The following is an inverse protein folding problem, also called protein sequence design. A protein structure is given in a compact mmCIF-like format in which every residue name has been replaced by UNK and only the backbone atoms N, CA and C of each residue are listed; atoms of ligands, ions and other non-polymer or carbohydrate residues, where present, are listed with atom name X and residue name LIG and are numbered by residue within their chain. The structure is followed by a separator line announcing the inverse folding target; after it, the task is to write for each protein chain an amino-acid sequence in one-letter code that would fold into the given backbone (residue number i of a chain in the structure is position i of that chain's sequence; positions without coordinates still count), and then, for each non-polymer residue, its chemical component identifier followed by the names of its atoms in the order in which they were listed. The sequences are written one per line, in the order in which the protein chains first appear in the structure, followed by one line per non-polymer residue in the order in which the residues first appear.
data_IF_817553092855
#
_entry.id   IF_817553092855
#
_cell.length_a   1.000
_cell.length_b   1.000
_cell.length_c   1.000
_cell.angle_alpha   90.00
_cell.angle_beta   90.00
_cell.angle_gamma   90.00
#
_symmetry.space_group_name_H-M   'P 1'
#
loop_
_entity.id
_entity.type
_entity.pdbx_description
1 polymer ?
#
# COMPACT_ATOMS: atom_id res chain seq x y z
N UNK A 1 -57.02 18.27 35.81
CA UNK A 1 -55.72 18.68 37.00
C UNK A 1 -54.43 18.48 36.78
N UNK A 2 -53.51 18.75 35.80
CA UNK A 2 -53.20 19.84 36.05
C UNK A 2 -51.28 19.22 35.12
N UNK A 3 -51.30 20.10 33.62
CA UNK A 3 -50.32 19.70 33.11
C UNK A 3 -49.29 20.88 33.04
N UNK A 4 -47.86 19.87 32.90
CA UNK A 4 -46.85 20.61 32.57
C UNK A 4 -45.26 19.25 32.16
N UNK A 5 -44.98 19.66 30.62
CA UNK A 5 -44.88 20.32 30.23
C UNK A 5 -42.69 20.81 30.84
N UNK A 6 -42.09 19.68 29.84
CA UNK A 6 -40.61 19.54 29.27
C UNK A 6 -40.68 19.45 28.11
N UNK A 7 -39.86 20.37 27.21
CA UNK A 7 -39.88 19.80 25.58
C UNK A 7 -37.88 19.95 25.37
N UNK A 8 -38.08 19.50 24.11
CA UNK A 8 -36.78 18.67 23.31
C UNK A 8 -36.23 20.50 23.18
N UNK A 9 -34.82 20.77 24.01
CA UNK A 9 -33.85 21.09 23.33
C UNK A 9 -33.01 20.42 22.64
N UNK A 10 -33.54 21.21 20.84
CA UNK A 10 -32.38 20.28 19.85
C UNK A 10 -31.62 21.46 19.77
N UNK A 11 -30.11 21.32 20.42
CA UNK A 11 -29.29 22.29 20.23
C UNK A 11 -28.14 21.78 19.49
N UNK A 12 -27.96 22.18 18.45
CA UNK A 12 -26.50 22.59 17.79
C UNK A 12 -25.43 22.18 17.95
N UNK A 13 -24.54 21.45 17.38
CA UNK A 13 -22.69 21.16 17.57
C UNK A 13 -22.54 21.31 16.77
N UNK A 14 -22.18 22.50 16.39
CA UNK A 14 -21.21 23.65 15.35
C UNK A 14 -19.86 22.75 14.78
N UNK A 15 -19.73 23.19 13.49
CA UNK A 15 -18.87 22.68 12.70
C UNK A 15 -17.76 23.81 12.92
N UNK A 16 -16.66 23.34 13.65
CA UNK A 16 -15.01 23.78 13.18
C UNK A 16 -14.80 23.66 12.08
N UNK A 17 -14.70 24.46 11.23
CA UNK A 17 -14.26 24.46 9.63
C UNK A 17 -13.71 25.89 9.96
N UNK A 18 -12.09 26.00 10.13
CA UNK A 18 -11.21 26.65 9.69
C UNK A 18 -10.73 26.17 8.42
N UNK A 19 -10.89 27.13 6.85
CA UNK A 19 -10.75 28.26 6.67
C UNK A 19 -11.78 28.74 5.77
N UNK A 20 -11.44 30.43 5.97
CA UNK A 20 -12.39 31.18 5.18
C UNK A 20 -12.09 31.12 3.73
N UNK A 21 -13.65 31.31 3.09
CA UNK A 21 -14.26 31.84 2.00
C UNK A 21 -14.98 32.77 2.15
N UNK A 22 -15.22 33.96 1.26
CA UNK A 22 -16.32 35.17 1.34
C UNK A 22 -17.44 34.51 0.54
N UNK A 23 -18.62 34.71 0.54
CA UNK A 23 -20.15 34.25 0.45
C UNK A 23 -20.89 34.43 -1.16
N UNK A 24 -20.75 33.24 -2.07
CA UNK A 24 -21.51 33.75 -2.99
C UNK A 24 -23.21 33.08 -2.83
N UNK A 25 -23.84 33.47 -2.92
CA UNK A 25 -25.29 33.37 -2.46
C UNK A 25 -25.99 32.45 -3.88
N UNK A 26 -26.96 31.36 -2.98
CA UNK A 26 -27.22 30.43 -3.89
C UNK A 26 -28.83 30.15 -3.42
N UNK A 27 -30.07 30.34 -4.08
CA UNK A 27 -31.29 29.88 -3.81
C UNK A 27 -31.46 28.59 -3.57
N UNK A 28 -32.50 28.08 -2.49
CA UNK A 28 -33.13 26.56 -2.64
C UNK A 28 -33.67 26.73 -3.75
N UNK A 29 -33.89 24.93 -4.30
CA UNK A 29 -35.27 24.55 -4.64
C UNK A 29 -35.23 23.59 -3.12
N UNK A 30 -36.29 23.02 -2.51
CA UNK A 30 -36.97 21.78 -1.62
C UNK A 30 -37.18 20.68 -2.68
N UNK A 31 -36.84 19.08 -2.58
CA UNK A 31 -37.62 18.26 -2.87
C UNK A 31 -37.73 17.31 -1.69
N UNK A 32 -39.21 16.82 -1.87
CA UNK A 32 -40.04 15.93 -1.08
C UNK A 32 -39.67 14.33 -0.44
N UNK A 33 -39.28 13.65 0.74
CA UNK A 33 -39.66 12.72 0.95
C UNK A 33 -40.52 10.94 0.75
N UNK A 34 -40.32 10.40 0.64
CA UNK A 34 -41.01 9.00 0.16
C UNK A 34 -40.44 8.00 0.97
N UNK A 35 -41.00 6.95 1.98
CA UNK A 35 -40.11 6.46 3.23
C UNK A 35 -41.03 4.79 2.60
N UNK A 36 -40.16 3.88 2.39
CA UNK A 36 -40.62 2.67 2.57
C UNK A 36 -39.74 1.86 3.44
N UNK A 37 -39.67 1.36 4.74
CA UNK A 37 -40.43 0.21 5.60
C UNK A 37 -40.29 -1.04 5.07
N UNK A 38 -39.03 -1.46 5.92
CA UNK A 38 -38.75 -2.88 5.94
C UNK A 38 -38.07 -3.39 7.37
N UNK A 39 -38.52 -4.30 7.36
CA UNK A 39 -38.62 -5.09 8.89
C UNK A 39 -36.98 -5.63 8.92
N UNK A 40 -36.33 -5.71 10.41
CA UNK A 40 -34.77 -6.04 10.27
C UNK A 40 -35.93 -7.37 11.65
N UNK A 41 -35.66 -8.61 11.29
CA UNK A 41 -36.24 -9.62 12.20
C UNK A 41 -34.70 -10.19 12.62
N UNK A 42 -34.24 -10.47 14.03
CA UNK A 42 -32.84 -11.10 14.37
C UNK A 42 -33.13 -12.61 14.95
N UNK A 43 -32.15 -12.95 14.30
CA UNK A 43 -31.67 -14.63 14.92
C UNK A 43 -30.42 -14.94 15.68
N UNK A 44 -30.78 -15.06 16.94
CA UNK A 44 -29.41 -15.39 17.83
C UNK A 44 -29.46 -17.01 16.91
N UNK A 45 -27.73 -16.57 17.32
CA UNK A 45 -27.58 -18.04 17.29
C UNK A 45 -25.76 -18.19 17.42
N UNK A 46 -25.47 -18.42 18.70
CA UNK A 46 -24.16 -18.68 19.45
C UNK A 46 -23.52 -19.60 18.79
N UNK A 47 -21.94 -20.06 18.57
CA UNK A 47 -21.66 -20.57 18.66
C UNK A 47 -20.00 -21.02 18.72
N UNK A 48 -19.59 -20.96 20.04
CA UNK A 48 -18.56 -20.58 20.17
C UNK A 48 -17.75 -22.10 20.38
N UNK A 49 -16.40 -21.84 18.74
CA UNK A 49 -15.37 -22.76 18.63
C UNK A 49 -14.29 -22.14 18.30
N UNK A 50 -13.15 -22.45 19.01
CA UNK A 50 -11.96 -22.20 19.67
C UNK A 50 -10.94 -23.48 18.35
N UNK A 51 -10.55 -22.93 17.33
CA UNK A 51 -9.45 -23.35 16.03
C UNK A 51 -8.35 -22.24 16.28
N UNK A 52 -7.14 -23.59 16.55
CA UNK A 52 -6.07 -23.37 17.02
C UNK A 52 -5.70 -23.68 15.55
N UNK A 53 -4.70 -22.90 15.11
CA UNK A 53 -4.00 -22.70 13.72
C UNK A 53 -2.75 -23.10 14.35
N UNK A 54 -1.68 -24.15 13.42
CA UNK A 54 -0.76 -24.49 13.51
C UNK A 54 -0.12 -24.28 12.21
N UNK A 55 0.84 -23.38 11.71
CA UNK A 55 1.47 -23.30 10.79
C UNK A 55 2.80 -23.20 10.97
N UNK A 56 3.57 -24.43 11.00
CA UNK A 56 4.92 -24.59 10.91
C UNK A 56 5.59 -24.70 9.65
N UNK A 57 6.06 -23.30 9.15
CA UNK A 57 7.09 -23.11 7.83
C UNK A 57 8.21 -24.08 8.26
N UNK A 58 8.65 -25.52 7.60
CA UNK A 58 10.23 -25.90 7.33
C UNK A 58 10.24 -26.14 6.06
N UNK A 59 10.81 -25.71 5.27
CA UNK A 59 11.11 -25.75 3.77
C UNK A 59 11.69 -27.61 3.79
N UNK A 60 11.00 -27.50 2.38
CA UNK A 60 11.65 -28.49 1.63
C UNK A 60 10.75 -28.90 0.13
N UNK A 61 10.42 -28.48 -0.77
CA UNK A 61 10.30 -28.91 -2.14
C UNK A 61 10.05 -27.83 -2.93
N UNK A 62 10.64 -27.64 -4.31
CA UNK A 62 10.74 -26.45 -4.79
C UNK A 62 8.88 -26.67 -5.73
N UNK A 63 8.43 -25.36 -5.43
CA UNK A 63 7.15 -24.47 -6.26
C UNK A 63 7.34 -25.18 -7.57
N UNK A 64 6.45 -25.37 -8.34
CA UNK A 64 6.33 -25.25 -10.04
C UNK A 64 6.75 -24.28 -10.30
N UNK A 65 7.46 -23.92 -10.88
CA UNK A 65 8.02 -22.32 -11.36
C UNK A 65 6.96 -22.46 -12.42
N UNK A 66 6.27 -21.17 -12.08
CA UNK A 66 5.40 -20.27 -13.15
C UNK A 66 6.87 -19.39 -13.25
N UNK A 67 6.91 -19.13 -14.60
CA UNK A 67 7.68 -18.34 -15.87
C UNK A 67 7.52 -16.99 -14.86
N UNK A 68 8.62 -16.72 -14.78
CA UNK A 68 8.29 -14.82 -14.12
C UNK A 68 8.97 -13.97 -15.23
N UNK A 69 8.44 -14.10 -16.24
CA UNK A 69 7.94 -12.99 -17.53
C UNK A 69 6.76 -13.10 -18.14
N UNK A 70 5.98 -12.60 -17.02
CA UNK A 70 4.66 -11.72 -17.74
C UNK A 70 4.37 -10.49 -18.18
N UNK A 71 5.07 -9.78 -18.22
CA UNK A 71 5.37 -8.46 -19.29
C UNK A 71 6.18 -8.56 -20.49
N UNK A 72 5.24 -8.38 -21.54
CA UNK A 72 3.95 -8.25 -21.95
C UNK A 72 3.35 -8.86 -21.89
N UNK A 73 1.27 -8.52 -21.67
CA UNK A 73 0.65 -9.29 -21.35
C UNK A 73 0.20 -9.16 -22.45
N UNK A 74 -0.82 -10.76 -22.44
CA UNK A 74 -1.34 -10.87 -23.89
C UNK A 74 -2.07 -9.92 -24.92
N UNK A 75 -2.64 -9.24 -23.77
CA UNK A 75 -3.55 -7.90 -24.38
C UNK A 75 -2.57 -6.49 -24.96
N UNK A 76 -1.09 -6.81 -25.11
CA UNK A 76 -0.25 -5.98 -25.89
C UNK A 76 0.24 -5.12 -24.60
N UNK A 77 -0.01 -5.21 -23.34
CA UNK A 77 0.25 -4.41 -22.09
C UNK A 77 2.04 -4.57 -22.04
N UNK A 78 2.95 -3.62 -21.52
CA UNK A 78 2.41 -2.29 -21.38
C UNK A 78 2.39 -1.03 -22.47
N UNK A 79 2.46 -2.07 -24.10
CA UNK A 79 2.51 -0.80 -25.24
C UNK A 79 1.09 -0.91 -25.62
N UNK A 80 0.14 -0.04 -24.85
CA UNK A 80 -1.14 0.32 -25.74
C UNK A 80 -1.32 1.24 -26.35
N UNK A 81 -1.51 1.22 -27.53
CA UNK A 81 -2.02 2.32 -28.19
C UNK A 81 -2.97 3.38 -27.98
N UNK A 82 -2.98 4.62 -27.81
CA UNK A 82 -4.17 5.47 -27.73
C UNK A 82 -4.39 6.45 -29.02
N UNK A 83 -5.56 6.37 -29.58
CA UNK A 83 -6.48 4.89 -29.16
C UNK A 83 -6.72 3.71 -30.19
N UNK A 84 -7.06 2.70 -29.73
CA UNK A 84 -6.79 1.27 -30.12
C UNK A 84 -8.10 0.64 -29.06
N UNK A 85 -8.23 -0.53 -30.25
CA UNK A 85 -9.54 -1.25 -29.15
C UNK A 85 -8.76 -1.88 -27.97
N UNK A 86 -7.93 -2.10 -27.79
CA UNK A 86 -7.10 -2.58 -26.84
C UNK A 86 -7.41 -2.00 -25.38
N UNK A 87 -7.24 -0.25 -25.75
CA UNK A 87 -7.38 0.51 -24.63
C UNK A 87 -9.27 0.81 -24.76
N UNK A 88 -9.99 0.01 -25.42
CA UNK A 88 -11.33 0.22 -25.55
C UNK A 88 -12.00 -0.82 -24.35
N UNK A 89 -10.36 -2.15 -24.68
CA UNK A 89 -10.97 -3.76 -23.52
C UNK A 89 -10.62 -3.38 -22.63
N UNK A 90 -9.23 -2.69 -22.55
CA UNK A 90 -9.19 -2.42 -21.10
C UNK A 90 -10.27 -1.79 -19.73
N UNK A 91 -10.47 -0.37 -20.66
CA UNK A 91 -11.39 0.95 -20.49
C UNK A 91 -12.78 -0.12 -19.90
N UNK A 92 -13.20 -1.19 -20.55
CA UNK A 92 -14.68 -1.56 -20.06
C UNK A 92 -14.42 -2.42 -19.21
N UNK A 93 -13.06 -3.47 -19.20
CA UNK A 93 -12.78 -4.04 -18.22
C UNK A 93 -12.91 -3.47 -16.33
N UNK A 94 -11.96 -1.89 -16.85
CA UNK A 94 -11.58 -1.19 -15.60
C UNK A 94 -12.98 -0.74 -15.11
N UNK A 95 -14.18 -0.36 -16.09
CA UNK A 95 -15.29 0.47 -15.49
C UNK A 95 -15.39 1.66 -15.56
N UNK A 96 -14.06 2.18 -16.63
CA UNK A 96 -14.07 3.38 -16.26
C UNK A 96 -12.47 3.74 -17.61
N UNK A 97 -12.49 5.07 -18.12
CA UNK A 97 -11.61 5.49 -19.29
C UNK A 97 -10.05 5.85 -18.75
N UNK A 98 -9.57 5.95 -19.54
CA UNK A 98 -8.10 6.65 -19.14
C UNK A 98 -8.36 7.86 -19.21
N UNK A 99 -7.40 8.93 -18.19
CA UNK A 99 -8.29 10.12 -18.63
C UNK A 99 -7.67 11.05 -19.73
N UNK A 100 -8.60 11.83 -20.19
CA UNK A 100 -8.66 12.34 -21.85
C UNK A 100 -8.19 13.90 -21.44
N UNK A 101 -7.92 14.56 -20.16
CA UNK A 101 -7.77 15.74 -19.97
C UNK A 101 -6.25 16.15 -20.93
N UNK A 102 -6.05 17.98 -21.14
CA UNK A 102 -4.61 17.87 -21.86
C UNK A 102 -3.53 17.80 -20.87
N UNK A 103 -2.61 17.07 -21.30
CA UNK A 103 -1.38 17.06 -20.60
C UNK A 103 -1.11 18.63 -19.49
N UNK A 104 -0.29 18.97 -18.60
CA UNK A 104 0.25 20.15 -18.44
C UNK A 104 1.11 20.67 -19.26
N UNK A 105 0.60 22.39 -19.51
CA UNK A 105 1.52 23.28 -20.64
C UNK A 105 2.91 22.97 -20.16
N UNK A 106 3.65 22.90 -18.87
CA UNK A 106 5.14 22.98 -18.75
C UNK A 106 5.42 21.62 -18.24
N UNK A 107 6.50 21.44 -17.88
CA UNK A 107 7.10 20.31 -17.58
C UNK A 107 7.33 20.66 -16.22
N UNK A 108 6.68 19.06 -15.23
CA UNK A 108 6.92 19.35 -13.97
C UNK A 108 8.18 19.49 -13.34
N UNK A 109 8.66 20.01 -12.41
CA UNK A 109 9.77 19.82 -11.61
C UNK A 109 10.98 18.28 -11.73
N UNK A 110 11.82 18.68 -11.29
CA UNK A 110 12.64 17.53 -11.98
C UNK A 110 12.50 16.51 -10.48
N UNK A 111 12.20 17.20 -9.39
CA UNK A 111 11.94 15.99 -8.35
C UNK A 111 10.47 15.43 -8.78
N UNK A 112 9.33 16.36 -9.05
CA UNK A 112 7.93 15.81 -9.24
C UNK A 112 7.70 14.82 -11.29
N UNK A 113 9.04 14.69 -11.15
CA UNK A 113 9.62 13.61 -12.57
C UNK A 113 9.34 12.26 -11.57
N UNK A 114 10.33 12.39 -10.58
CA UNK A 114 10.61 11.39 -9.74
C UNK A 114 9.55 10.86 -9.07
N UNK A 115 8.83 11.37 -8.69
CA UNK A 115 7.10 10.80 -8.25
C UNK A 115 6.38 10.04 -9.76
N UNK A 116 7.05 10.37 -10.64
CA UNK A 116 6.00 10.09 -12.01
C UNK A 116 6.12 8.96 -12.38
N UNK A 117 8.25 8.59 -12.55
CA UNK A 117 8.98 7.56 -12.53
C UNK A 117 8.66 6.46 -11.43
N UNK A 118 8.06 6.93 -10.16
CA UNK A 118 7.80 5.92 -9.04
C UNK A 118 6.25 5.59 -9.26
N UNK A 119 5.44 6.17 -9.48
CA UNK A 119 4.23 5.76 -9.75
C UNK A 119 3.86 4.75 -11.13
N UNK A 120 4.52 5.18 -12.05
CA UNK A 120 4.68 4.16 -13.19
C UNK A 120 5.42 2.78 -12.85
N UNK A 121 6.26 2.92 -11.99
CA UNK A 121 7.42 1.73 -11.40
C UNK A 121 6.52 0.73 -10.41
N UNK A 122 5.85 0.88 -9.52
CA UNK A 122 4.33 0.73 -8.85
C UNK A 122 3.73 -0.05 -9.62
N UNK A 123 2.74 0.75 -10.77
CA UNK A 123 1.74 0.15 -11.53
C UNK A 123 2.66 -1.00 -12.34
N UNK A 124 3.62 -1.19 -12.90
CA UNK A 124 4.26 -2.27 -13.59
C UNK A 124 4.36 -3.25 -12.71
N UNK A 125 4.53 -3.40 -11.63
CA UNK A 125 4.89 -4.61 -10.80
C UNK A 125 3.08 -4.90 -10.53
N UNK A 126 1.89 -4.04 -9.98
CA UNK A 126 1.00 -4.36 -9.67
C UNK A 126 -0.01 -4.87 -10.50
N UNK A 127 0.22 -4.41 -11.75
CA UNK A 127 0.01 -5.27 -13.15
C UNK A 127 0.80 -6.64 -13.30
N UNK A 128 1.55 -6.67 -13.01
CA UNK A 128 2.15 -8.31 -12.63
C UNK A 128 1.47 -9.16 -11.80
N UNK A 129 1.45 -8.47 -10.42
CA UNK A 129 1.01 -9.29 -9.52
C UNK A 129 -0.78 -9.54 -9.64
N UNK A 130 -1.20 -8.92 -10.03
CA UNK A 130 -2.86 -8.84 -9.89
C UNK A 130 -3.04 -10.06 -11.41
N UNK A 131 -2.18 -9.82 -12.58
CA UNK A 131 -2.26 -10.63 -13.67
C UNK A 131 -1.92 -11.97 -13.38
N UNK A 132 -0.55 -11.98 -12.35
CA UNK A 132 -0.62 -13.45 -11.47
C UNK A 132 -1.51 -13.90 -10.77
N UNK A 133 -2.33 -13.48 -9.77
CA UNK A 133 -3.03 -13.73 -9.53
C UNK A 133 -4.32 -14.19 -9.92
N UNK A 134 -5.13 -13.50 -10.82
CA UNK A 134 -6.24 -13.58 -11.69
C UNK A 134 -5.70 -15.11 -12.28
N UNK A 135 -4.73 -15.31 -13.19
CA UNK A 135 -4.16 -16.54 -13.67
C UNK A 135 -4.31 -17.48 -12.79
N UNK A 136 -3.88 -17.58 -11.45
CA UNK A 136 -3.55 -18.50 -10.59
C UNK A 136 -5.08 -19.00 -10.44
N UNK A 137 -5.92 -18.00 -9.99
CA UNK A 137 -7.44 -18.24 -9.15
C UNK A 137 -8.24 -18.68 -10.81
N UNK A 138 -7.70 -18.00 -11.76
CA UNK A 138 -8.89 -18.90 -13.15
C UNK A 138 -8.66 -20.43 -13.88
N UNK A 139 -7.34 -20.42 -13.25
CA UNK A 139 -6.89 -22.02 -13.71
C UNK A 139 -7.13 -23.05 -12.45
N UNK A 140 -7.49 -22.49 -11.32
CA UNK A 140 -7.30 -23.55 -9.75
C UNK A 140 -6.02 -24.17 -9.47
N UNK A 141 -4.94 -23.41 -10.24
CA UNK A 141 -3.76 -23.33 -9.21
C UNK A 141 -4.05 -24.12 -7.84
N UNK A 142 -3.38 -25.04 -7.00
CA UNK A 142 -2.90 -25.30 -6.45
C UNK A 142 -2.77 -24.34 -4.57
N UNK A 143 -3.98 -24.33 -4.25
CA UNK A 143 -3.83 -23.12 -3.19
C UNK A 143 -4.83 -22.01 -3.13
N UNK A 144 -5.18 -21.89 -4.95
CA UNK A 144 -5.63 -20.67 -5.33
C UNK A 144 -7.39 -21.40 -5.37
N UNK A 145 -8.01 -22.47 -5.08
CA UNK A 145 -8.86 -23.23 -5.59
C UNK A 145 -9.75 -22.52 -4.35
N UNK A 146 -11.06 -22.83 -4.81
CA UNK A 146 -12.52 -22.05 -3.92
C UNK A 146 -13.42 -23.26 -4.20
N UNK A 147 -14.07 -23.40 -2.69
CA UNK A 147 -14.93 -24.37 -2.70
C UNK A 147 -16.60 -23.58 -3.50
N UNK A 148 -16.82 -22.56 -3.08
CA UNK A 148 -17.66 -21.85 -3.84
C UNK A 148 -17.50 -21.52 -5.22
N UNK A 149 -17.99 -21.99 -6.27
CA UNK A 149 -17.75 -21.74 -7.51
C UNK A 149 -18.65 -19.71 -8.08
N UNK A 150 -19.51 -19.51 -7.15
CA UNK A 150 -19.82 -18.28 -7.10
C UNK A 150 -18.82 -17.17 -6.63
N UNK A 151 -18.19 -17.63 -5.44
CA UNK A 151 -17.05 -16.69 -4.47
C UNK A 151 -16.43 -16.57 -5.41
N UNK A 152 -15.82 -17.60 -6.40
CA UNK A 152 -14.50 -17.51 -7.06
C UNK A 152 -15.13 -16.63 -7.84
N UNK A 153 -16.20 -16.28 -8.58
CA UNK A 153 -16.64 -15.78 -9.78
C UNK A 153 -16.61 -14.14 -8.68
N UNK A 154 -16.98 -13.40 -8.24
CA UNK A 154 -17.02 -12.69 -7.85
C UNK A 154 -15.41 -11.80 -7.70
N UNK A 155 -14.50 -13.17 -6.75
CA UNK A 155 -13.48 -12.65 -7.33
C UNK A 155 -12.55 -12.58 -8.54
N UNK A 156 -12.59 -13.17 -9.20
CA UNK A 156 -12.16 -13.29 -10.39
C UNK A 156 -13.21 -12.10 -11.24
N UNK A 157 -14.09 -11.80 -11.11
CA UNK A 157 -14.65 -10.52 -11.95
C UNK A 157 -14.02 -9.06 -11.08
N UNK A 158 -13.51 -9.15 -9.33
CA UNK A 158 -13.31 -7.86 -9.06
C UNK A 158 -11.46 -7.88 -8.91
N UNK A 159 -10.83 -8.83 -9.66
CA UNK A 159 -9.45 -8.87 -9.56
C UNK A 159 -9.32 -8.32 -11.13
N UNK A 160 -10.18 -9.13 -12.09
CA UNK A 160 -9.80 -8.41 -13.70
C UNK A 160 -10.33 -6.70 -13.91
N UNK A 161 -11.22 -5.88 -12.81
CA UNK A 161 -11.25 -5.04 -12.36
C UNK A 161 -10.62 -3.76 -12.16
N UNK A 162 -9.75 -4.73 -10.91
CA UNK A 162 -8.54 -4.40 -10.58
C UNK A 162 -6.97 -4.30 -11.64
N UNK A 163 -6.90 -5.69 -12.14
CA UNK A 163 -5.90 -5.61 -13.12
C UNK A 163 -6.13 -4.38 -14.29
N UNK A 164 -7.63 -3.92 -14.77
CA UNK A 164 -7.56 -3.20 -15.74
C UNK A 164 -7.16 -1.78 -15.00
N UNK A 165 -7.98 -1.68 -13.87
CA UNK A 165 -7.59 -0.12 -13.44
C UNK A 165 -5.61 0.05 -13.14
N UNK A 166 -5.18 -0.82 -13.03
CA UNK A 166 -3.49 -0.76 -12.76
C UNK A 166 -3.30 -0.40 -14.37
N UNK A 167 -3.33 -1.09 -15.14
CA UNK A 167 -3.24 -1.17 -16.47
C UNK A 167 -3.38 0.55 -16.94
N UNK A 168 -4.53 1.19 -16.52
CA UNK A 168 -5.05 2.43 -16.72
C UNK A 168 -3.75 3.96 -15.97
N UNK A 169 -3.51 3.44 -14.74
CA UNK A 169 -3.00 3.76 -13.93
C UNK A 169 -1.55 4.19 -14.47
N UNK A 170 -1.03 2.83 -14.80
CA UNK A 170 0.49 2.87 -15.69
C UNK A 170 0.17 3.88 -16.93
N UNK A 171 -0.64 3.39 -17.59
CA UNK A 171 -1.09 4.62 -19.16
C UNK A 171 -0.63 5.34 -18.87
N UNK A 172 -1.33 6.44 -17.76
CA UNK A 172 -1.66 7.42 -17.21
C UNK A 172 -0.34 8.44 -16.78
N UNK A 173 0.46 7.83 -15.76
CA UNK A 173 2.07 7.92 -15.45
C UNK A 173 2.82 7.87 -16.92
N UNK A 174 3.05 7.16 -17.27
CA UNK A 174 3.88 6.45 -18.70
C UNK A 174 3.37 7.41 -19.81
N UNK A 175 2.04 7.99 -19.80
CA UNK A 175 1.78 8.56 -20.85
C UNK A 175 2.37 9.95 -20.33
N UNK A 176 1.98 10.54 -19.17
CA UNK A 176 2.86 11.73 -19.07
C UNK A 176 4.32 11.82 -18.71
N UNK A 177 4.48 10.74 -18.50
CA UNK A 177 6.55 10.75 -18.87
C UNK A 177 6.69 10.48 -20.22
N UNK A 178 6.15 9.75 -21.19
CA UNK A 178 6.77 9.80 -22.46
C UNK A 178 6.52 11.57 -23.05
N UNK A 179 5.88 12.35 -22.51
CA UNK A 179 5.75 14.21 -23.14
C UNK A 179 7.20 14.86 -22.12
N UNK A 180 7.28 14.48 -21.29
CA UNK A 180 8.23 15.39 -20.62
C UNK A 180 9.77 14.39 -20.22
N UNK A 181 10.10 13.15 -20.62
CA UNK A 181 10.50 11.78 -19.72
C UNK A 181 10.30 10.92 -20.86
N UNK A 182 11.48 9.69 -20.37
CA UNK A 182 10.91 8.57 -20.72
C UNK A 182 10.18 7.53 -19.82
N UNK A 183 9.34 6.64 -20.53
CA UNK A 183 8.25 6.07 -19.81
C UNK A 183 9.30 5.22 -19.15
N UNK A 184 8.70 4.44 -18.10
CA UNK A 184 9.35 3.31 -17.21
C UNK A 184 8.91 2.22 -17.74
N UNK A 185 9.96 1.07 -17.92
CA UNK A 185 9.82 -0.12 -18.55
C UNK A 185 10.12 -1.05 -17.34
N UNK A 186 8.99 -1.99 -17.63
CA UNK A 186 8.93 -3.38 -17.03
C UNK A 186 10.38 -4.13 -16.32
N UNK A 187 10.59 -4.59 -15.06
CA UNK A 187 11.41 -5.57 -14.14
C UNK A 187 10.95 -6.65 -14.90
N UNK A 188 11.37 -7.60 -13.95
CA UNK A 188 11.26 -9.20 -14.03
C UNK A 188 10.57 -9.15 -12.46
N UNK A 189 9.57 -9.45 -11.65
CA UNK A 189 9.18 -9.73 -10.32
C UNK A 189 9.32 -11.02 -10.30
N UNK A 190 8.75 -11.15 -9.01
CA UNK A 190 8.64 -12.34 -7.94
C UNK A 190 7.17 -11.82 -6.89
N UNK A 191 6.27 -12.86 -6.95
CA UNK A 191 4.89 -13.04 -6.04
C UNK A 191 5.49 -13.74 -4.98
N UNK A 192 6.04 -13.03 -3.14
CA UNK A 192 5.89 -14.09 -2.28
C UNK A 192 4.57 -15.03 -2.26
N UNK A 193 3.61 -14.60 -2.42
CA UNK A 193 2.31 -15.16 -2.27
C UNK A 193 2.23 -17.37 -3.01
N UNK A 194 1.77 -17.73 -1.92
CA UNK A 194 1.82 -19.24 -2.42
C UNK A 194 0.27 -19.92 -2.45
N UNK A 195 -0.37 -19.29 -2.32
CA UNK A 195 -2.08 -19.30 -1.85
C UNK A 195 -2.46 -18.41 -2.38
N UNK A 196 -4.39 -18.20 -2.18
CA UNK A 196 -4.93 -16.66 -2.44
C UNK A 196 -5.21 -16.20 -0.99
N UNK A 197 -4.94 -16.90 -0.12
CA UNK A 197 -4.90 -16.08 1.53
C UNK A 197 -4.00 -15.14 1.50
N UNK A 198 -2.35 -15.89 1.44
CA UNK A 198 -1.14 -15.03 1.26
C UNK A 198 -1.16 -13.80 0.34
N UNK A 199 -1.68 -14.27 -0.91
CA UNK A 199 -1.77 -13.48 -1.88
C UNK A 199 -2.57 -11.76 -1.55
N UNK A 200 -3.99 -12.58 -1.17
CA UNK A 200 -4.83 -11.24 -0.95
C UNK A 200 -3.88 -10.51 0.64
N UNK A 201 -3.68 -11.15 1.18
CA UNK A 201 -2.72 -10.53 2.78
C UNK A 201 -1.23 -9.31 2.18
N UNK A 202 -0.55 -9.88 1.11
CA UNK A 202 0.34 -9.40 0.56
C UNK A 202 -0.22 -8.00 -0.31
N UNK A 203 -1.17 -8.40 -1.17
CA UNK A 203 -2.50 -7.15 -2.12
C UNK A 203 -2.17 -6.22 -1.06
N UNK A 204 -3.27 -6.24 0.09
CA UNK A 204 -3.31 -5.25 1.10
C UNK A 204 -2.62 -5.08 1.53
N UNK A 205 -0.89 -5.27 2.17
CA UNK A 205 0.50 -4.79 2.50
C UNK A 205 0.99 -3.61 1.63
N UNK A 206 1.05 -4.22 0.09
CA UNK A 206 1.74 -3.43 -0.60
C UNK A 206 0.88 -2.30 -1.09
N UNK A 207 -0.26 -2.48 -1.16
CA UNK A 207 -1.85 -1.30 -1.23
C UNK A 207 -1.40 -0.30 0.00
N UNK A 208 -1.55 -0.72 0.83
CA UNK A 208 -0.90 0.18 2.09
C UNK A 208 -0.19 1.42 2.39
N UNK A 209 1.20 0.63 1.98
CA UNK A 209 2.37 0.97 1.49
C UNK A 209 2.11 2.09 0.43
N UNK A 210 1.33 2.29 -0.30
CA UNK A 210 0.88 3.01 -1.45
C UNK A 210 0.13 4.07 -1.63
N UNK A 211 -1.03 3.94 -0.14
CA UNK A 211 -1.76 4.67 0.05
C UNK A 211 -1.29 5.69 0.84
N UNK A 212 -0.27 4.96 1.79
CA UNK A 212 0.58 5.88 2.90
C UNK A 212 1.76 7.06 1.86
N UNK A 213 1.95 6.76 0.19
CA UNK A 213 2.84 7.47 -0.45
C UNK A 213 1.79 7.93 -1.15
N UNK A 214 0.83 8.21 -1.77
CA UNK A 214 0.72 9.45 -2.91
C UNK A 214 -0.12 10.09 -2.44
N UNK A 215 -0.28 10.56 -1.17
CA UNK A 215 -0.70 11.70 -0.53
C UNK A 215 0.52 12.40 -0.49
N UNK A 216 1.95 11.59 -0.11
CA UNK A 216 3.03 12.60 -0.25
C UNK A 216 3.33 13.08 -1.66
N UNK A 217 3.82 12.42 -2.62
CA UNK A 217 3.37 12.54 -4.30
C UNK A 217 3.00 13.43 -4.16
N UNK A 218 1.31 14.03 -3.72
CA UNK A 218 0.69 15.24 -4.23
C UNK A 218 1.16 16.15 -3.24
N UNK A 219 2.03 16.10 -1.97
CA UNK A 219 2.24 17.00 -1.36
C UNK A 219 3.14 17.72 -2.00
N UNK A 220 4.52 16.88 -2.63
CA UNK A 220 5.48 17.57 -3.56
C UNK A 220 5.23 18.13 -4.77
N UNK A 221 4.16 17.77 -5.49
CA UNK A 221 3.19 18.28 -6.68
C UNK A 221 2.74 19.86 -6.29
N UNK A 222 1.91 19.53 -5.08
CA UNK A 222 1.51 21.24 -4.08
C UNK A 222 2.83 22.21 -4.20
N UNK A 223 3.81 21.71 -3.29
CA UNK A 223 4.97 22.48 -3.09
C UNK A 223 5.78 22.73 -4.53
N UNK A 224 5.89 22.45 -5.02
CA UNK A 224 6.70 22.72 -6.51
C UNK A 224 5.92 23.16 -7.68
N UNK A 225 4.27 23.55 -7.45
CA UNK A 225 3.65 24.22 -8.21
C UNK A 225 3.14 23.25 -9.24
N UNK A 226 3.06 21.77 -9.42
CA UNK A 226 2.71 20.80 -10.30
C UNK A 226 1.05 20.17 -9.99
N UNK A 227 0.12 21.70 -9.71
CA UNK A 227 -0.94 21.37 -9.49
C UNK A 227 -2.00 20.77 -10.09
N UNK A 228 -1.26 20.42 -11.66
CA UNK A 228 -1.87 20.01 -12.40
C UNK A 228 -1.95 17.89 -12.47
N UNK A 229 -1.08 17.74 -11.61
CA UNK A 229 -0.66 16.10 -11.73
C UNK A 229 -1.83 15.77 -10.44
N UNK A 230 -2.53 16.66 -9.16
CA UNK A 230 -2.30 16.18 -8.04
C UNK A 230 -3.97 15.57 -8.18
N UNK A 231 -4.65 16.32 -8.87
CA UNK A 231 -6.43 15.66 -9.23
C UNK A 231 -6.34 14.18 -9.29
N UNK A 232 -5.46 13.89 -10.63
CA UNK A 232 -4.91 12.52 -11.74
C UNK A 232 -4.41 11.42 -10.09
N UNK A 233 -3.56 12.07 -9.11
CA UNK A 233 -3.01 10.98 -8.07
C UNK A 233 -4.58 10.87 -7.41
N UNK A 234 -5.06 12.10 -6.89
CA UNK A 234 -6.13 11.94 -5.71
C UNK A 234 -7.30 10.74 -6.32
N UNK A 235 -7.67 10.47 -7.28
CA UNK A 235 -8.48 9.91 -8.15
C UNK A 235 -7.62 8.16 -7.72
N UNK A 236 -6.61 8.28 -8.19
CA UNK A 236 -6.05 6.87 -7.65
C UNK A 236 -6.15 6.69 -6.63
N UNK A 237 -5.55 7.44 -5.35
CA UNK A 237 -6.13 7.04 -3.80
C UNK A 237 -6.98 6.60 -3.70
N UNK A 238 -8.14 7.23 -4.37
CA UNK A 238 -9.64 7.15 -3.98
C UNK A 238 -9.65 5.54 -4.40
N UNK A 239 -9.56 5.16 -5.58
CA UNK A 239 -9.76 4.03 -6.01
C UNK A 239 -9.07 2.99 -4.93
N UNK A 240 -7.69 2.84 -5.23
CA UNK A 240 -6.65 1.46 -4.18
C UNK A 240 -7.48 1.88 -2.89
N UNK A 241 -7.88 2.30 -2.60
CA UNK A 241 -8.68 2.75 -1.29
C UNK A 241 -9.90 1.90 -1.07
N UNK A 242 -10.49 1.74 -2.06
CA UNK A 242 -11.76 0.47 -2.63
C UNK A 242 -11.31 -0.45 -2.65
N UNK A 243 -9.93 -0.81 -3.38
CA UNK A 243 -9.57 -2.44 -3.48
C UNK A 243 -9.20 -2.73 -2.03
N UNK A 244 -8.11 -1.98 -1.57
CA UNK A 244 -7.85 -2.28 0.12
C UNK A 244 -8.93 -2.88 0.85
N UNK A 245 -9.72 -1.67 0.73
CA UNK A 245 -10.96 -2.26 1.46
C UNK A 245 -11.67 -3.58 1.24
N UNK A 246 -11.53 -4.02 -0.07
CA UNK A 246 -12.22 -5.35 -0.42
C UNK A 246 -10.87 -6.70 -0.09
N UNK A 247 -9.84 -6.20 -0.08
CA UNK A 247 -8.85 -7.36 0.28
C UNK A 247 -8.93 -7.50 1.84
N UNK A 248 -9.12 -6.65 2.62
CA UNK A 248 -9.10 -6.48 4.04
C UNK A 248 -10.16 -7.07 4.21
N UNK A 249 -11.87 -6.96 3.38
CA UNK A 249 -13.01 -8.10 3.82
C UNK A 249 -12.77 -9.24 3.31
N UNK A 250 -11.75 -10.00 2.26
CA UNK A 250 -11.69 -11.08 2.30
C UNK A 250 -10.72 -12.03 2.65
N UNK A 251 -10.30 -10.88 4.10
CA UNK A 251 -9.14 -11.46 5.16
C UNK A 251 -10.10 -11.53 6.59
N UNK A 252 -11.76 -11.05 6.19
CA UNK A 252 -12.58 -10.85 7.34
C UNK A 252 -11.77 -9.94 8.65
N UNK A 253 -11.10 -8.96 7.97
CA UNK A 253 -11.10 -7.88 8.80
C UNK A 253 -11.37 -6.78 7.96
N UNK A 254 -12.34 -5.81 9.06
CA UNK A 254 -12.80 -4.38 8.92
C UNK A 254 -12.27 -3.87 7.38
N UNK A 255 -12.88 -3.40 6.54
CA UNK A 255 -12.57 -2.94 5.33
C UNK A 255 -11.51 -1.34 5.72
N UNK A 256 -12.05 -0.56 6.37
CA UNK A 256 -11.48 0.45 6.68
C UNK A 256 -10.44 0.33 7.82
N UNK A 257 -9.57 -0.01 7.72
CA UNK A 257 -8.36 -0.12 8.20
C UNK A 257 -8.22 0.91 9.94
N UNK A 258 -7.62 2.07 9.53
CA UNK A 258 -7.49 3.50 10.59
C UNK A 258 -8.57 4.40 10.04
N UNK A 259 -8.44 5.51 10.86
CA UNK A 259 -9.04 6.86 10.58
C UNK A 259 -8.09 7.94 9.96
N UNK A 260 -6.92 7.30 10.08
CA UNK A 260 -5.92 7.84 9.06
C UNK A 260 -4.53 6.73 8.46
N UNK A 261 -4.40 6.38 7.55
CA UNK A 261 -3.42 5.38 7.12
C UNK A 261 -1.94 6.22 7.41
N UNK A 262 -1.40 5.41 7.15
CA UNK A 262 0.49 5.13 7.92
C UNK A 262 1.05 6.20 6.91
N UNK A 263 2.16 7.32 7.11
CA UNK A 263 2.45 7.97 6.34
C UNK A 263 3.70 7.13 5.86
N UNK A 264 3.49 7.36 4.24
CA UNK A 264 5.14 7.02 3.34
C UNK A 264 5.85 7.62 2.85
N UNK A 265 6.85 7.68 2.13
CA UNK A 265 7.20 8.35 0.97
C UNK A 265 7.60 7.15 0.04
N UNK A 266 7.84 8.54 -1.13
CA UNK A 266 8.22 7.33 -2.53
C UNK A 266 9.60 6.80 -2.28
N UNK A 267 10.75 6.98 -1.63
CA UNK A 267 11.80 6.79 -1.16
C UNK A 267 11.99 5.24 -0.22
N UNK A 268 11.01 5.52 0.47
CA UNK A 268 10.27 3.90 1.36
C UNK A 268 9.81 3.13 0.63
N UNK A 269 8.59 3.44 -0.38
CA UNK A 269 7.67 2.38 -1.28
C UNK A 269 8.69 1.37 -2.29
N UNK A 270 9.84 2.91 -3.52
CA UNK A 270 10.78 1.86 -4.17
C UNK A 270 11.39 1.08 -3.16
N UNK A 271 11.83 1.31 -2.23
CA UNK A 271 12.67 0.30 -1.18
C UNK A 271 12.05 -0.98 -0.83
N UNK A 272 11.08 -0.87 -0.55
CA UNK A 272 9.90 -1.59 -0.20
C UNK A 272 9.93 -3.01 -1.51
N UNK A 273 9.46 -2.44 -2.70
CA UNK A 273 9.29 -2.98 -3.92
C UNK A 273 10.87 -3.99 -4.20
N UNK A 274 11.97 -2.87 -4.31
CA UNK A 274 13.16 -3.05 -4.71
C UNK A 274 13.89 -4.88 -3.70
N UNK A 275 13.01 -4.59 -2.64
CA UNK A 275 13.79 -5.70 -1.77
C UNK A 275 12.72 -6.89 -2.06
N UNK A 276 11.37 -6.59 -1.84
CA UNK A 276 10.36 -7.62 -1.67
C UNK A 276 10.04 -8.45 -3.09
N UNK A 277 9.68 -7.54 -3.88
CA UNK A 277 9.27 -8.18 -5.51
C UNK A 277 10.11 -8.25 -6.77
N UNK A 278 11.09 -7.81 -6.82
CA UNK A 278 11.95 -6.91 -7.97
C UNK A 278 13.09 -8.56 -8.13
N UNK A 279 12.85 -9.20 -9.29
CA UNK A 279 14.57 -9.92 -9.00
C UNK A 279 15.49 -8.95 -9.19
N UNK A 280 16.62 -9.17 -8.09
CA UNK A 280 18.04 -8.54 -8.44
C UNK A 280 18.52 -8.39 -10.29
N UNK A 281 18.64 -7.25 -10.27
CA UNK A 281 19.50 -6.78 -11.56
C UNK A 281 18.48 -7.10 -13.02
N UNK A 282 17.41 -7.28 -13.02
CA UNK A 282 16.37 -7.45 -13.76
C UNK A 282 15.55 -5.99 -14.68
N UNK A 283 15.85 -5.18 -13.76
CA UNK A 283 14.73 -3.61 -14.45
C UNK A 283 16.22 -3.50 -15.61
N UNK A 284 15.31 -2.48 -16.45
CA UNK A 284 16.16 -2.25 -17.97
C UNK A 284 17.13 -1.21 -17.68
N UNK A 285 17.13 -0.24 -16.39
CA UNK A 285 17.46 1.12 -15.98
C UNK A 285 16.80 1.57 -14.39
N UNK A 286 18.00 0.85 -13.55
CA UNK A 286 17.49 1.84 -12.24
C UNK A 286 17.97 3.60 -11.99
N UNK A 287 18.94 3.56 -12.92
CA UNK A 287 19.46 5.07 -12.67
C UNK A 287 18.54 6.13 -12.86
N UNK A 288 17.57 5.95 -13.53
CA UNK A 288 16.61 6.81 -13.55
C UNK A 288 15.73 7.06 -12.12
N UNK A 289 16.44 6.30 -11.44
CA UNK A 289 15.76 6.53 -9.86
C UNK A 289 16.81 7.02 -8.87
N UNK A 290 17.93 7.56 -9.68
CA UNK A 290 19.06 7.82 -8.45
C UNK A 290 18.75 9.08 -7.70
N UNK A 291 18.01 10.39 -8.74
CA UNK A 291 17.26 10.88 -7.74
C UNK A 291 16.65 10.93 -5.96
N UNK A 292 15.84 9.59 -5.94
CA UNK A 292 15.70 9.12 -4.84
C UNK A 292 16.59 8.50 -3.53
N UNK A 293 17.67 8.86 -4.05
CA UNK A 293 18.93 8.16 -3.32
C UNK A 293 19.72 7.28 -3.72
N UNK A 294 20.35 6.20 -2.53
CA UNK A 294 20.94 4.68 -2.87
C UNK A 294 20.04 4.05 -2.24
N UNK A 295 19.34 2.87 -2.87
CA UNK A 295 18.64 2.03 -2.06
C UNK A 295 19.26 1.46 -0.73
N UNK A 296 18.23 1.58 -0.04
CA UNK A 296 18.62 1.20 2.03
C UNK A 296 18.94 -0.07 2.11
N UNK A 297 19.68 -0.63 2.64
CA UNK A 297 20.05 -1.77 3.24
C UNK A 297 18.73 -2.75 3.73
N UNK A 298 18.64 -3.83 3.64
CA UNK A 298 17.27 -4.95 4.14
C UNK A 298 17.42 -4.79 5.23
N UNK A 299 16.13 -4.59 6.03
CA UNK A 299 15.90 -4.43 7.45
C UNK A 299 14.59 -6.01 7.34
N UNK A 300 15.14 -6.69 7.66
CA UNK A 300 14.18 -8.13 8.12
C UNK A 300 13.39 -8.15 9.47
N UNK A 301 12.39 -8.19 9.11
CA UNK A 301 11.53 -8.96 10.08
C UNK A 301 11.16 -9.73 10.74
N UNK A 302 12.70 -10.51 11.56
CA UNK A 302 12.43 -12.20 11.97
C UNK A 302 11.30 -12.61 12.67
N UNK A 303 10.92 -11.88 13.54
CA UNK A 303 9.34 -12.03 14.02
C UNK A 303 8.38 -12.75 13.56
N UNK A 304 7.83 -14.20 13.25
CA UNK A 304 6.66 -14.34 12.67
C UNK A 304 5.49 -13.21 12.53
N UNK A 305 4.53 -13.34 11.54
CA UNK A 305 3.42 -12.42 11.98
C UNK A 305 2.47 -13.24 12.64
N UNK A 306 2.36 -14.08 13.26
CA UNK A 306 1.48 -14.97 13.90
C UNK A 306 1.60 -14.64 15.51
N UNK A 307 3.29 -14.49 15.59
CA UNK A 307 3.71 -14.05 17.05
C UNK A 307 3.42 -12.37 17.44
N UNK A 308 3.36 -11.55 16.33
CA UNK A 308 3.09 -9.79 16.48
C UNK A 308 2.07 -9.82 16.88
N UNK A 309 1.63 -9.52 18.49
CA UNK A 309 0.83 -9.36 19.22
C UNK A 309 -0.09 -7.80 19.38
N UNK A 310 -1.42 -8.34 18.65
CA UNK A 310 -2.09 -7.30 18.40
C UNK A 310 -3.21 -6.68 19.60
N UNK A 311 -2.58 -6.72 21.37
CA UNK A 311 -3.29 -6.22 22.42
C UNK A 311 -2.35 -5.95 22.83
N UNK A 312 -1.34 -6.07 22.96
CA UNK A 312 0.00 -5.55 24.01
C UNK A 312 1.40 -5.43 23.58
N UNK A 313 2.20 -4.61 23.66
CA UNK A 313 3.65 -4.61 23.69
C UNK A 313 4.07 -5.51 23.95
N UNK A 314 5.02 -5.75 22.53
CA UNK A 314 5.84 -7.27 22.32
C UNK A 314 6.95 -6.76 21.69
N UNK A 315 8.20 -7.43 22.32
CA UNK A 315 9.66 -7.27 21.95
C UNK A 315 9.51 -8.53 20.24
N UNK A 316 9.93 -7.65 19.54
CA UNK A 316 9.91 -7.97 18.02
C UNK A 316 11.25 -8.39 17.46
N UNK A 317 11.88 -8.97 16.92
CA UNK A 317 13.42 -9.34 16.41
C UNK A 317 13.21 -9.36 15.02
N UNK A 318 14.56 -8.45 14.72
CA UNK A 318 14.90 -7.93 12.81
C UNK A 318 16.65 -8.35 13.12
N UNK A 319 16.77 -8.50 11.83
CA UNK A 319 17.51 -8.58 11.27
C UNK A 319 18.57 -7.61 9.83
N UNK A 320 19.89 -7.54 9.83
CA UNK A 320 20.29 -6.61 8.79
C UNK A 320 21.92 -7.65 8.40
N UNK A 321 22.15 -7.28 6.99
CA UNK A 321 23.78 -7.71 6.60
C UNK A 321 24.53 -6.92 7.61
N UNK A 322 25.49 -8.24 7.92
CA UNK A 322 27.13 -7.44 8.40
C UNK A 322 28.18 -7.60 7.00
N UNK A 323 27.42 -8.23 5.88
CA UNK A 323 28.73 -7.89 4.95
C UNK A 323 28.71 -6.75 3.54
N UNK A 324 29.52 -6.95 3.00
CA UNK A 324 29.74 -5.85 1.73
C UNK A 324 30.01 -4.08 2.29
N UNK A 325 29.30 -3.50 1.47
CA UNK A 325 28.34 -2.13 1.90
C UNK A 325 28.54 -2.11 3.54
N UNK A 326 27.87 -2.77 4.03
CA UNK A 326 27.32 -2.81 5.64
C UNK A 326 28.46 -3.65 6.69
N UNK A 327 29.27 -4.04 5.95
CA UNK A 327 30.83 -4.72 7.20
C UNK A 327 30.74 -3.92 8.15
N UNK A 328 30.95 -2.52 8.53
CA UNK A 328 30.88 -1.20 9.51
C UNK A 328 30.16 -1.83 10.13
N UNK A 329 28.70 -2.33 10.55
CA UNK A 329 27.59 -2.24 11.28
C UNK A 329 28.21 -3.86 11.97
N UNK A 330 29.16 -4.65 11.50
CA UNK A 330 29.26 -6.18 12.30
C UNK A 330 29.98 -6.20 13.46
N UNK A 331 29.55 -4.80 14.27
CA UNK A 331 29.92 -5.03 15.63
C UNK A 331 28.91 -5.00 16.47
N UNK A 332 27.25 -4.77 15.40
CA UNK A 332 26.07 -4.13 16.02
C UNK A 332 25.83 -2.68 15.32
N UNK A 333 24.36 -2.48 15.01
CA UNK A 333 24.32 -0.80 14.15
C UNK A 333 24.16 -0.12 15.84
N UNK A 334 25.03 0.59 16.58
CA UNK A 334 24.94 1.06 18.18
C UNK A 334 24.49 2.70 17.71
N UNK A 335 25.02 3.37 16.45
CA UNK A 335 24.93 4.78 15.85
C UNK A 335 23.53 4.80 15.53
N UNK A 336 22.52 3.59 15.51
CA UNK A 336 21.10 3.23 14.26
C UNK A 336 20.46 3.18 15.74
N UNK A 337 19.05 3.89 15.31
CA UNK A 337 18.04 3.62 16.31
C UNK A 337 16.54 3.19 15.41
N UNK A 338 15.97 2.23 16.05
CA UNK A 338 14.34 1.15 15.45
C UNK A 338 13.37 2.57 15.14
N UNK A 339 12.59 2.54 14.43
CA UNK A 339 12.31 3.70 14.14
C UNK A 339 11.07 3.32 13.32
N UNK A 340 9.41 3.12 13.93
CA UNK A 340 8.18 2.92 13.90
C UNK A 340 7.35 4.34 12.97
N UNK A 341 6.66 3.91 11.92
CA UNK A 341 6.06 5.19 11.62
C UNK A 341 4.86 3.96 11.03
N UNK A 342 4.04 4.72 12.06
CA UNK A 342 2.60 4.17 11.76
C UNK A 342 1.50 6.05 11.89
N UNK A 343 0.26 5.23 11.45
CA UNK A 343 -0.87 6.30 10.77
C UNK A 343 -0.11 8.02 10.59
N UNK A 344 -1.08 8.71 10.72
CA UNK A 344 0.30 10.05 10.44
C UNK A 344 0.78 10.68 11.48
N UNK A 345 1.25 9.89 12.55
CA UNK A 345 1.93 10.52 13.74
C UNK A 345 3.04 11.03 13.81
N UNK A 346 3.69 11.24 14.92
CA UNK A 346 5.28 12.06 14.88
C UNK A 346 5.99 10.49 14.78
N UNK A 347 6.84 10.03 14.24
CA UNK A 347 7.86 8.86 14.06
C UNK A 347 7.97 8.82 15.59
N UNK A 348 7.85 7.03 15.98
CA UNK A 348 8.28 6.54 17.15
C UNK A 348 9.69 5.65 17.36
N UNK A 349 10.39 6.23 18.44
CA UNK A 349 11.75 6.15 18.38
C UNK A 349 11.78 4.93 19.43
N UNK A 350 12.94 3.50 19.16
CA UNK A 350 12.70 2.64 19.57
C UNK A 350 14.47 2.44 20.31
N UNK A 351 14.92 2.26 21.29
CA UNK A 351 16.26 1.62 21.36
C UNK A 351 16.17 -0.09 20.80
N UNK A 352 17.39 -0.34 20.41
CA UNK A 352 17.59 -2.31 19.78
C UNK A 352 18.47 -2.39 20.81
N UNK A 353 17.94 -3.52 20.90
CA UNK A 353 19.09 -4.78 22.01
C UNK A 353 19.78 -5.48 21.00
N UNK A 354 21.13 -5.59 20.86
CA UNK A 354 21.59 -6.49 20.07
C UNK A 354 21.63 -8.11 20.83
N UNK A 355 21.28 -9.15 20.13
CA UNK A 355 20.70 -10.53 20.18
C UNK A 355 22.45 -11.21 19.97
N UNK A 356 22.42 -10.94 18.50
CA UNK A 356 23.70 -12.23 18.12
C UNK A 356 24.67 -11.29 16.21
N UNK A 357 25.11 -11.96 16.43
CA UNK A 357 25.85 -11.91 15.05
C UNK A 357 26.67 -13.50 14.96
N UNK A 358 25.97 -14.22 13.70
CA UNK A 358 25.59 -15.44 13.13
C UNK A 358 24.95 -15.04 11.54
N UNK A 359 25.99 -16.35 10.79
CA UNK A 359 25.79 -15.82 9.63
C UNK A 359 26.06 -14.74 8.79
N UNK A 360 26.44 -13.82 9.05
CA UNK A 360 26.90 -12.74 8.01
C UNK A 360 25.54 -11.77 8.61
N UNK A 361 25.10 -11.88 9.55
CA UNK A 361 23.87 -11.08 9.81
C UNK A 361 24.32 -10.81 11.24
N UNK A 362 23.83 -9.08 11.81
CA UNK A 362 23.19 -8.86 12.63
C UNK A 362 21.99 -8.85 13.20
N UNK A 363 21.39 -9.36 14.48
CA UNK A 363 20.40 -9.65 15.21
C UNK A 363 20.16 -9.02 16.00
N UNK A 364 19.04 -8.50 15.99
CA UNK A 364 18.83 -7.38 17.24
C UNK A 364 17.32 -7.44 17.28
N UNK A 365 16.82 -7.14 18.66
CA UNK A 365 15.22 -6.93 19.19
C UNK A 365 14.99 -5.18 19.75
N UNK A 366 14.04 -4.76 19.25
CA UNK A 366 13.20 -3.83 20.05
C UNK A 366 11.84 -4.30 20.29
N UNK A 367 11.83 -3.30 21.76
CA UNK A 367 10.04 -3.17 21.73
C UNK A 367 9.23 -2.35 20.63
N UNK A 368 7.90 -3.01 20.48
CA UNK A 368 6.50 -2.93 19.93
C UNK A 368 5.69 -2.39 20.67
N UNK A 369 5.63 -0.91 20.91
CA UNK A 369 4.61 -0.40 21.60
C UNK A 369 3.19 -0.01 21.13
N UNK A 370 2.65 -1.36 21.33
CA UNK A 370 1.71 -1.40 20.79
C UNK A 370 0.49 -0.41 21.94
N UNK A 371 0.15 -0.42 22.94
CA UNK A 371 -0.67 -0.34 23.64
C UNK A 371 -0.70 1.17 24.04
N UNK A 372 0.44 1.83 24.21
CA UNK A 372 0.85 3.44 24.29
C UNK A 372 0.22 4.00 23.21
N UNK A 373 0.72 3.81 21.56
CA UNK A 373 0.17 3.91 20.57
C UNK A 373 -0.75 3.47 19.25
N UNK A 374 -1.34 2.30 20.12
CA UNK A 374 -2.73 1.58 19.30
C UNK A 374 -2.00 1.81 17.83
N UNK A 375 -0.96 0.64 17.67
CA UNK A 375 -0.23 0.55 16.20
C UNK A 375 -1.09 -0.66 15.22
N UNK A 376 -2.09 -0.01 14.77
CA UNK A 376 -3.26 -0.76 14.00
C UNK A 376 -2.85 0.02 12.49
N UNK A 377 -3.27 -1.37 11.71
CA UNK A 377 -2.82 -1.23 10.14
C UNK A 377 -1.28 -1.65 10.07
N UNK A 378 -0.66 -0.76 8.81
CA UNK A 378 0.10 -0.74 8.40
C UNK A 378 1.09 -0.41 9.52
N UNK A 379 2.19 -1.12 9.66
CA UNK A 379 3.76 0.18 10.53
C UNK A 379 4.84 0.19 9.71
N UNK A 380 5.58 1.19 9.51
CA UNK A 380 6.77 1.02 8.70
C UNK A 380 7.70 1.05 9.78
N UNK A 381 8.84 0.04 9.66
CA UNK A 381 10.18 -0.24 10.54
C UNK A 381 11.23 0.18 9.84
N UNK A 382 12.05 1.21 10.13
CA UNK A 382 13.80 1.58 9.96
C UNK A 382 14.42 1.80 10.48
N UNK A 383 15.64 1.63 10.74
CA UNK A 383 16.85 1.78 11.13
C UNK A 383 17.37 2.99 10.53
N UNK A 384 16.93 3.85 11.50
CA UNK A 384 17.81 5.67 10.62
C UNK A 384 18.84 6.01 12.01
N UNK A 385 19.68 6.63 10.86
CA UNK A 385 20.61 7.84 12.14
C UNK A 385 19.85 9.47 13.22
N UNK A 386 20.11 8.86 14.07
CA UNK A 386 19.31 9.87 15.16
C UNK A 386 18.51 9.40 16.28
N UNK A 387 17.95 10.54 16.80
CA UNK A 387 16.96 9.33 18.01
C UNK A 387 16.04 10.24 18.06
N UNK A 388 15.19 11.40 17.07
CA UNK A 388 13.99 11.46 17.38
C UNK A 388 13.74 12.54 15.56
N UNK A 389 12.32 12.23 15.76
CA UNK A 389 12.31 12.76 14.34
C UNK A 389 11.11 13.59 14.07
N UNK A 390 10.93 14.66 13.11
CA UNK A 390 10.06 15.37 13.27
C UNK A 390 8.52 14.82 12.51
N UNK A 391 8.90 14.12 11.17
CA UNK A 391 8.08 13.48 10.95
C UNK A 391 8.28 12.08 9.87
N UNK A 392 7.50 11.71 8.45
CA UNK A 392 8.35 10.63 7.63
C UNK A 392 8.97 10.48 7.01
N UNK A 393 9.51 12.76 6.00
CA UNK A 393 10.32 12.69 5.94
C UNK A 393 11.29 12.62 6.35
N UNK A 394 11.49 13.40 8.04
CA UNK A 394 12.95 13.30 8.51
C UNK A 394 13.60 12.04 8.41
N UNK A 395 12.38 11.16 8.79
CA UNK A 395 13.03 9.42 8.93
C UNK A 395 13.79 8.81 7.74
N UNK A 396 13.06 9.30 6.57
CA UNK A 396 13.82 8.63 5.15
C UNK A 396 14.71 9.00 5.21
N UNK A 397 14.60 10.40 5.29
CA UNK A 397 15.94 11.00 5.00
C UNK A 397 17.56 10.30 6.10
N UNK A 398 17.34 9.94 6.82
CA UNK A 398 17.98 9.39 7.93
C UNK A 398 17.96 7.79 8.16
N UNK A 399 16.93 6.72 7.16
CA UNK A 399 17.27 5.86 6.64
C UNK A 399 18.62 4.90 6.52
N UNK A 400 18.85 4.06 6.71
CA UNK A 400 20.08 3.12 6.96
C UNK A 400 19.62 1.59 6.20
N UNK A 401 18.43 0.84 7.33
CA UNK A 401 17.86 -0.36 6.65
C UNK A 401 16.36 0.03 6.48
N UNK A 402 15.77 -0.56 5.65
CA UNK A 402 14.76 -0.78 5.80
C UNK A 402 13.97 -0.89 4.18
N UNK A 403 12.28 -0.59 4.17
CA UNK A 403 11.67 -0.34 5.07
C UNK A 403 11.44 -2.09 5.46
N UNK A 404 11.43 -2.80 7.09
CA UNK A 404 10.19 -3.59 7.43
C UNK A 404 9.04 -3.29 7.46
N UNK A 405 8.13 -3.94 6.66
CA UNK A 405 6.62 -3.92 6.82
C UNK A 405 5.88 -5.03 8.01
N UNK A 406 5.23 -4.37 9.05
CA UNK A 406 4.10 -5.10 9.99
C UNK A 406 3.04 -4.71 9.35
N UNK A 407 1.85 -5.56 9.53
CA UNK A 407 0.56 -5.50 9.66
C UNK A 407 0.06 -6.17 10.93
N UNK A 408 -0.69 -5.15 11.45
CA UNK A 408 -1.17 -5.44 12.92
C UNK A 408 -3.06 -5.40 12.50
N UNK A 409 -3.98 -6.03 12.74
CA UNK A 409 -5.42 -5.63 12.43
C UNK A 409 -5.78 -6.92 11.19
#
# INVERSE_FOLDING_TARGET
MMYNKLAPVFGSLALASLVSAAPMDRGSPSYSASASGGSWGGSDGGHSGSYSVSSTYQTDAPAPTLTNDQLPLSNGFPNIANPSKQLDDINEAAHGTLPNGPPPPAAPAADDILSLRFIAFNELFEVFFFSELLQNITNNVDGFTFEDSHERQIVIDAITAVQAQEELHLLNANGALAKFDTPIQPCKYISPATDFKSAIAFAQTFTDVVLGTLPDVQTHFGLNGDNGLIRGVGAVIGQEGEQNGFYRNLQHKIPSANAFLTASTRELAFNALLQNVIVPGSCPDLSVFAGLGKPFGVLSLDTPADKINTDKDTTLSFSISAEGDWSHYASGPQDLSLVYINQQNVPIVQSIQYASHDNGKIHFTANFPFEENLLFGLTIAVLAKGNSFADVVAVTNATVFGPALIEVL
#
